data_IF_236834010553
#
_entry.id   IF_236834010553
#
_cell.length_a   1.000
_cell.length_b   1.000
_cell.length_c   1.000
_cell.angle_alpha   90.00
_cell.angle_beta   90.00
_cell.angle_gamma   90.00
#
_symmetry.space_group_name_H-M   'P 1'
#
loop_
_entity.id
_entity.type
_entity.pdbx_description
1 polymer ?
#
# COMPACT_ATOMS: atom_id res chain seq x y z
N UNK A 1 -15.85 -10.99 22.25
CA UNK A 1 -16.68 -9.93 21.45
C UNK A 1 -17.20 -10.28 20.46
N UNK A 2 -18.15 -10.68 20.38
CA UNK A 2 -19.06 -11.33 19.33
C UNK A 2 -18.62 -10.13 17.57
N UNK A 3 -18.53 -10.87 16.44
CA UNK A 3 -18.21 -10.34 15.22
C UNK A 3 -19.30 -8.92 14.98
N UNK A 4 -20.42 -9.12 15.22
CA UNK A 4 -21.40 -8.14 14.56
C UNK A 4 -20.92 -6.79 15.77
N UNK A 5 -20.87 -6.77 17.47
CA UNK A 5 -20.23 -6.10 18.00
C UNK A 5 -18.63 -5.61 17.77
N UNK A 6 -18.32 -6.06 16.77
CA UNK A 6 -16.77 -5.55 16.41
C UNK A 6 -17.02 -4.71 15.00
N UNK A 7 -17.93 -5.51 14.68
CA UNK A 7 -18.61 -4.52 13.31
C UNK A 7 -19.35 -3.23 13.67
N UNK A 8 -20.05 -3.23 14.28
CA UNK A 8 -20.88 -1.83 15.36
C UNK A 8 -19.99 -0.73 15.49
N UNK A 9 -18.55 -1.24 16.22
CA UNK A 9 -17.83 -0.36 16.38
C UNK A 9 -16.93 0.34 15.19
N UNK A 10 -16.52 -0.62 14.22
CA UNK A 10 -15.67 -0.06 13.10
C UNK A 10 -16.84 0.57 12.21
N UNK A 11 -17.87 0.66 12.15
CA UNK A 11 -19.53 1.53 11.59
C UNK A 11 -19.34 2.69 12.33
N UNK A 12 -19.51 2.79 13.79
CA UNK A 12 -19.19 4.08 14.43
C UNK A 12 -17.93 5.05 14.36
N UNK A 13 -16.49 4.38 14.12
CA UNK A 13 -15.29 4.84 13.41
C UNK A 13 -15.47 5.23 12.55
N UNK A 14 -16.10 4.80 11.29
CA UNK A 14 -16.59 5.10 9.89
C UNK A 14 -17.30 6.40 9.80
N UNK A 15 -18.44 6.65 10.75
CA UNK A 15 -18.94 7.79 10.95
C UNK A 15 -18.47 8.83 11.48
N UNK A 16 -17.81 8.55 12.39
CA UNK A 16 -17.22 9.71 13.14
C UNK A 16 -15.32 10.18 12.21
N UNK A 17 -15.04 9.29 11.27
CA UNK A 17 -13.86 9.63 10.37
C UNK A 17 -14.79 10.59 9.14
N UNK A 18 -15.56 10.58 8.89
CA UNK A 18 -16.65 11.14 8.13
C UNK A 18 -17.23 12.52 8.67
N UNK A 19 -17.47 12.64 9.33
CA UNK A 19 -17.78 14.13 10.40
C UNK A 19 -16.53 14.78 9.71
N UNK A 20 -14.92 14.21 10.88
CA UNK A 20 -13.88 14.83 10.74
C UNK A 20 -12.98 15.11 9.62
N UNK A 21 -13.64 14.90 8.63
CA UNK A 21 -13.14 14.44 7.47
C UNK A 21 -12.39 15.64 7.23
N UNK A 22 -12.90 16.76 6.71
CA UNK A 22 -11.78 17.96 6.54
C UNK A 22 -11.32 18.54 7.71
N UNK A 23 -11.00 18.09 9.00
CA UNK A 23 -9.58 18.54 10.08
C UNK A 23 -9.03 17.65 9.52
N UNK A 24 -9.18 15.70 9.31
CA UNK A 24 -7.79 14.98 8.94
C UNK A 24 -7.43 15.55 7.52
N UNK A 25 -8.34 16.16 6.74
CA UNK A 25 -7.45 16.68 5.55
C UNK A 25 -6.47 17.80 6.17
N UNK A 26 -7.13 18.78 6.73
CA UNK A 26 -6.18 20.04 6.54
C UNK A 26 -4.77 19.85 8.10
N UNK A 27 -5.09 18.35 8.48
CA UNK A 27 -3.77 17.67 9.23
C UNK A 27 -2.59 17.36 8.16
N UNK A 28 -3.25 16.61 7.31
CA UNK A 28 -2.72 15.82 6.76
C UNK A 28 -1.68 16.69 5.43
N UNK A 29 -2.55 17.95 4.96
CA UNK A 29 -1.91 18.95 4.43
C UNK A 29 -1.13 19.40 5.17
N UNK A 30 -0.87 19.76 5.79
CA UNK A 30 0.10 20.67 7.03
C UNK A 30 1.29 19.23 7.56
N UNK A 31 0.94 18.17 7.57
CA UNK A 31 2.30 17.13 8.13
C UNK A 31 2.90 16.41 6.90
N UNK A 32 1.72 15.81 6.47
CA UNK A 32 2.66 15.49 5.14
C UNK A 32 3.18 16.14 3.63
N UNK A 33 2.28 17.48 3.62
CA UNK A 33 2.71 18.45 2.35
C UNK A 33 1.52 17.74 1.22
N UNK A 34 0.41 16.93 1.45
CA UNK A 34 -0.50 16.72 0.21
C UNK A 34 -1.18 17.92 -0.13
N UNK A 35 -1.77 17.94 -1.28
CA UNK A 35 -2.82 19.01 -1.82
C UNK A 35 -4.35 18.34 -1.04
N UNK A 36 -4.76 19.05 -1.50
CA UNK A 36 -6.42 18.77 -1.20
C UNK A 36 -6.81 17.97 -1.98
N UNK A 37 -6.98 17.48 -3.11
CA UNK A 37 -7.24 16.21 -4.29
C UNK A 37 -6.41 14.94 -3.09
N UNK A 38 -5.26 14.73 -2.68
CA UNK A 38 -4.39 13.65 -2.30
C UNK A 38 -4.70 13.24 -0.69
N UNK A 39 -5.52 14.60 -0.24
CA UNK A 39 -5.37 14.42 1.00
C UNK A 39 -6.68 13.89 1.48
N UNK A 40 -7.79 14.63 0.35
CA UNK A 40 -8.81 14.04 0.64
C UNK A 40 -9.18 12.31 0.06
N UNK A 41 -8.60 12.25 -0.73
CA UNK A 41 -8.41 10.99 -1.26
C UNK A 41 -7.98 9.49 -0.30
N UNK A 42 -6.86 10.15 0.43
CA UNK A 42 -6.28 9.18 1.67
C UNK A 42 -7.66 9.18 3.03
N UNK A 43 -7.98 10.29 3.11
CA UNK A 43 -8.85 10.07 3.79
C UNK A 43 -10.05 9.27 3.27
N UNK A 44 -10.73 9.21 2.62
CA UNK A 44 -11.54 8.34 1.83
C UNK A 44 -11.18 6.71 1.95
N UNK A 45 -10.01 6.58 1.52
CA UNK A 45 -9.88 4.92 1.33
C UNK A 45 -9.62 4.91 2.65
N UNK A 46 -9.51 5.72 3.65
CA UNK A 46 -9.09 5.22 5.21
C UNK A 46 -10.79 5.14 5.78
N UNK A 47 -11.51 5.54 5.05
CA UNK A 47 -13.39 5.34 5.56
C UNK A 47 -13.62 4.07 5.26
N UNK A 48 -12.97 3.69 3.63
CA UNK A 48 -13.29 2.91 3.00
C UNK A 48 -12.86 1.81 3.40
N UNK A 49 -11.45 1.47 3.90
CA UNK A 49 -10.95 0.59 4.66
C UNK A 49 -11.49 -0.23 5.73
N UNK A 50 -12.21 0.67 6.67
CA UNK A 50 -13.04 0.74 7.70
C UNK A 50 -14.24 -0.07 7.71
N UNK A 51 -14.93 0.27 7.01
CA UNK A 51 -16.39 -0.12 6.04
C UNK A 51 -16.27 -1.26 5.92
N UNK A 52 -14.86 -1.64 4.71
CA UNK A 52 -15.12 -3.09 3.99
C UNK A 52 -14.48 -4.22 4.72
N UNK A 53 -13.36 -3.54 6.20
CA UNK A 53 -13.05 -4.57 6.61
C UNK A 53 -14.39 -5.15 7.69
N UNK A 54 -15.14 -4.53 7.76
CA UNK A 54 -16.22 -4.79 9.08
C UNK A 54 -17.30 -5.39 8.82
N UNK A 55 -17.28 -5.45 7.04
CA UNK A 55 -18.25 -6.57 6.54
C UNK A 55 -17.84 -7.75 6.17
N UNK A 56 -16.19 -7.64 5.89
CA UNK A 56 -15.57 -8.86 5.80
C UNK A 56 -15.46 -9.67 6.87
N UNK A 57 -15.17 -9.00 8.05
CA UNK A 57 -15.22 -9.72 9.74
C UNK A 57 -16.78 -10.41 10.05
N UNK A 58 -17.35 -9.75 9.16
CA UNK A 58 -19.28 -10.61 9.23
C UNK A 58 -19.12 -11.86 8.57
N UNK A 59 -18.65 -12.04 7.49
CA UNK A 59 -18.35 -13.43 6.57
C UNK A 59 -17.71 -13.71 7.08
N UNK A 60 -16.62 -13.66 7.47
CA UNK A 60 -15.66 -14.34 8.02
C UNK A 60 -15.93 -15.11 9.44
N UNK A 61 -17.00 -14.61 10.15
CA UNK A 61 -17.36 -14.90 10.88
C UNK A 61 -18.15 -16.56 10.89
N UNK A 62 -19.16 -16.37 9.59
CA UNK A 62 -19.02 -17.74 9.20
C UNK A 62 -18.98 -19.02 8.78
N UNK A 63 -17.33 -18.68 9.26
CA UNK A 63 -16.64 -19.81 9.05
C UNK A 63 -16.20 -20.14 7.49
N UNK A 64 -15.43 -21.22 7.24
CA UNK A 64 -15.10 -22.00 6.37
C UNK A 64 -15.78 -22.96 6.16
N UNK A 65 -16.51 -23.41 5.02
CA UNK A 65 -17.13 -24.72 4.31
C UNK A 65 -16.42 -25.37 4.32
N UNK A 66 -16.78 -26.96 4.71
CA UNK A 66 -16.47 -27.97 4.95
C UNK A 66 -17.03 -29.35 4.51
N UNK A 67 -16.90 -30.35 3.54
CA UNK A 67 -17.22 -31.53 3.65
C UNK A 67 -17.95 -31.68 4.44
N UNK A 68 -19.37 -32.58 4.11
CA UNK A 68 -20.53 -32.32 5.29
C UNK A 68 -19.88 -34.30 5.71
N UNK A 69 -20.41 -34.62 7.10
CA UNK A 69 -20.52 -35.59 7.55
C UNK A 69 -20.57 -37.24 6.62
N UNK A 70 -19.37 -38.04 7.27
CA UNK A 70 -19.10 -39.22 6.75
C UNK A 70 -19.09 -39.75 7.71
N UNK A 71 -19.78 -41.09 8.20
CA UNK A 71 -19.45 -41.77 8.89
C UNK A 71 -20.05 -41.76 10.36
N UNK A 72 -20.77 -40.67 10.73
CA UNK A 72 -21.85 -40.19 11.63
C UNK A 72 -20.20 -39.13 12.68
N UNK A 73 -19.60 -38.35 11.71
CA UNK A 73 -18.80 -37.11 12.09
C UNK A 73 -19.28 -35.90 11.75
N UNK A 74 -19.65 -35.27 12.77
CA UNK A 74 -19.98 -33.58 12.81
C UNK A 74 -18.71 -32.88 12.69
N UNK A 75 -18.25 -31.82 11.49
CA UNK A 75 -17.18 -31.05 11.20
C UNK A 75 -17.60 -29.98 11.29
N UNK A 76 -16.58 -29.15 11.60
CA UNK A 76 -16.92 -27.53 11.40
C UNK A 76 -15.11 -27.03 11.31
N UNK A 77 -14.92 -25.56 10.20
CA UNK A 77 -13.83 -25.19 10.38
C UNK A 77 -14.29 -23.53 10.39
N UNK A 78 -13.95 -23.13 11.77
CA UNK A 78 -13.91 -21.71 12.23
C UNK A 78 -12.70 -20.80 12.45
N UNK A 79 -12.99 -19.43 12.07
CA UNK A 79 -11.61 -18.92 12.19
C UNK A 79 -11.78 -18.20 13.65
N UNK A 80 -10.38 -18.17 13.91
CA UNK A 80 -9.74 -17.59 15.92
C UNK A 80 -9.08 -16.45 15.43
N UNK A 81 -9.00 -15.11 16.32
CA UNK A 81 -8.06 -14.23 16.32
C UNK A 81 -6.50 -14.91 16.63
N UNK A 82 -5.43 -14.67 16.30
CA UNK A 82 -3.95 -15.19 16.19
C UNK A 82 -3.97 -14.14 17.59
N UNK A 83 -4.58 -12.77 18.11
CA UNK A 83 -3.60 -12.12 19.37
C UNK A 83 -3.34 -11.12 18.91
N UNK A 84 -2.12 -10.52 19.68
CA UNK A 84 -1.87 -8.87 19.88
C UNK A 84 -0.53 -9.16 18.72
N UNK A 85 -0.94 -7.71 17.82
CA UNK A 85 0.07 -7.66 17.08
C UNK A 85 0.53 -6.22 16.69
N UNK A 86 1.48 -6.11 15.92
CA UNK A 86 1.68 -4.51 15.64
C UNK A 86 1.89 -3.94 14.58
N UNK A 87 1.49 -3.08 13.91
CA UNK A 87 1.32 -2.36 12.93
C UNK A 87 2.26 -1.48 12.67
N UNK A 88 3.06 -1.01 12.00
CA UNK A 88 4.14 0.05 11.41
C UNK A 88 4.33 0.64 9.89
N UNK A 89 3.53 1.74 10.40
CA UNK A 89 2.88 1.82 8.90
C UNK A 89 4.32 3.52 8.30
N UNK A 90 3.73 3.75 6.95
CA UNK A 90 4.62 4.83 6.59
C UNK A 90 4.06 5.88 6.50
N UNK A 91 4.77 7.39 6.28
CA UNK A 91 4.15 8.50 6.57
C UNK A 91 3.79 9.03 5.01
N UNK A 92 3.55 8.15 4.27
CA UNK A 92 3.03 8.63 2.51
C UNK A 92 1.86 9.03 2.59
N UNK A 93 1.13 7.29 2.85
CA UNK A 93 -0.20 7.73 3.39
C UNK A 93 -0.44 7.48 4.54
N UNK A 94 -0.45 8.66 5.34
CA UNK A 94 -0.29 8.31 6.78
C UNK A 94 -1.36 7.89 7.82
N UNK A 95 -2.88 8.82 7.04
CA UNK A 95 -3.77 7.94 7.39
C UNK A 95 -4.42 6.48 6.95
N UNK A 96 -4.81 6.12 5.50
CA UNK A 96 -5.55 5.09 4.99
C UNK A 96 -4.54 3.93 5.17
N UNK A 97 -2.89 3.97 4.79
CA UNK A 97 -2.58 2.94 5.20
C UNK A 97 -2.42 2.64 7.22
N UNK A 98 -2.14 3.52 7.55
CA UNK A 98 -2.43 3.26 9.07
C UNK A 98 -3.27 2.79 9.84
N UNK A 99 -4.50 3.31 9.16
CA UNK A 99 -5.69 3.02 9.64
C UNK A 99 -6.07 1.35 9.22
N UNK A 100 -6.05 1.26 7.94
CA UNK A 100 -6.23 0.15 7.44
C UNK A 100 -5.28 -1.17 7.72
N UNK A 101 -4.57 -0.88 8.06
CA UNK A 101 -3.63 -1.87 8.54
C UNK A 101 -3.88 -1.86 10.62
N UNK A 102 -4.04 -1.34 11.08
CA UNK A 102 -4.52 -1.31 12.27
C UNK A 102 -5.99 -1.94 12.66
N UNK A 103 -6.89 -1.37 11.23
CA UNK A 103 -8.18 -1.92 11.64
C UNK A 103 -8.26 -3.34 11.01
N UNK A 104 -7.83 -3.41 9.96
CA UNK A 104 -8.00 -5.43 9.57
C UNK A 104 -7.52 -6.24 10.96
N UNK A 105 -6.54 -6.24 11.38
CA UNK A 105 -6.96 -7.48 12.70
C UNK A 105 -7.59 -7.06 13.73
N UNK A 106 -8.18 -5.85 14.26
CA UNK A 106 -8.84 -5.59 15.26
C UNK A 106 -10.63 -6.01 14.38
N UNK A 107 -11.28 -5.74 13.24
CA UNK A 107 -12.08 -6.58 12.66
C UNK A 107 -12.36 -7.97 13.14
N UNK A 108 -10.98 -8.64 13.06
CA UNK A 108 -11.36 -9.95 13.56
C UNK A 108 -11.12 -10.48 14.49
N UNK A 109 -10.98 -9.71 15.74
CA UNK A 109 -10.77 -9.79 17.47
C UNK A 109 -9.75 -9.76 17.91
N UNK A 110 -8.31 -9.18 16.85
CA UNK A 110 -6.59 -9.32 17.45
C UNK A 110 -7.12 -7.84 18.09
N UNK A 111 -5.67 -7.59 18.71
CA UNK A 111 -5.18 -6.50 19.45
C UNK A 111 -3.92 -5.80 18.73
N UNK A 112 -3.64 -4.31 18.61
CA UNK A 112 -3.01 -3.85 18.29
C UNK A 112 -1.98 -3.08 18.63
N UNK A 113 -1.03 -2.66 18.29
CA UNK A 113 -0.09 -1.21 18.83
C UNK A 113 0.52 -1.09 17.36
N UNK A 114 -0.10 0.21 16.83
CA UNK A 114 -0.43 0.88 16.09
C UNK A 114 0.94 2.03 15.67
N UNK A 115 1.69 2.03 15.58
CA UNK A 115 3.03 2.69 15.48
C UNK A 115 2.90 3.72 13.89
N UNK A 116 2.94 4.63 13.55
CA UNK A 116 2.76 5.87 12.84
C UNK A 116 4.63 5.88 12.35
N UNK A 117 5.00 6.55 11.34
CA UNK A 117 5.79 6.98 11.19
C UNK A 117 6.43 8.32 11.46
N UNK A 118 7.77 8.50 12.12
CA UNK A 118 8.03 9.60 13.13
C UNK A 118 7.96 10.88 12.22
N UNK A 119 7.81 10.88 10.61
CA UNK A 119 7.00 12.52 9.74
C UNK A 119 5.86 12.58 10.16
N UNK A 120 5.03 11.31 10.27
CA UNK A 120 3.57 11.85 10.45
C UNK A 120 2.55 11.60 11.49
N UNK A 121 3.10 11.94 13.12
CA UNK A 121 2.37 11.15 14.33
C UNK A 121 1.34 11.60 14.17
N UNK A 122 0.82 12.63 13.79
CA UNK A 122 -0.46 13.72 14.03
C UNK A 122 -1.29 12.61 13.93
N UNK A 123 -1.43 12.13 12.68
CA UNK A 123 -2.52 10.83 11.63
C UNK A 123 -2.78 10.12 12.97
N UNK A 124 -1.56 9.31 13.33
CA UNK A 124 -2.09 8.22 14.32
C UNK A 124 -2.60 8.50 15.16
N UNK A 125 -2.89 10.14 16.19
CA UNK A 125 -3.01 10.65 17.38
C UNK A 125 -4.37 11.17 17.21
N UNK A 126 -5.05 11.04 15.64
CA UNK A 126 -5.92 12.07 15.12
C UNK A 126 -6.73 10.21 15.29
N UNK A 127 -6.45 9.25 14.79
CA UNK A 127 -7.16 7.70 14.82
C UNK A 127 -7.41 7.69 16.40
N UNK A 128 -6.16 7.63 17.43
CA UNK A 128 -6.16 7.50 18.85
C UNK A 128 -7.81 8.13 18.99
N UNK A 129 -7.80 9.25 19.18
CA UNK A 129 -8.94 10.33 19.68
C UNK A 129 -10.47 9.34 18.94
N UNK A 130 -10.56 9.37 17.34
CA UNK A 130 -11.35 8.56 16.35
C UNK A 130 -12.48 7.11 17.42
N UNK A 131 -10.87 6.26 17.83
CA UNK A 131 -11.19 5.13 18.42
C UNK A 131 -11.60 5.46 19.52
N UNK A 132 -11.32 6.34 20.30
CA UNK A 132 -11.72 6.54 21.65
C UNK A 132 -13.24 6.93 22.06
N UNK A 133 -13.06 8.09 20.93
CA UNK A 133 -14.96 8.49 20.50
C UNK A 133 -15.80 7.66 19.97
N UNK A 134 -15.47 6.11 19.08
CA UNK A 134 -16.56 5.60 19.05
C UNK A 134 -16.68 4.86 20.49
N UNK A 135 -16.10 4.45 21.64
CA UNK A 135 -15.77 3.80 22.70
C UNK A 135 -15.09 2.36 22.60
N UNK A 136 -14.66 2.29 22.04
CA UNK A 136 -13.68 0.77 21.50
C UNK A 136 -12.87 0.37 22.75
N UNK A 137 -13.43 -0.61 23.24
CA UNK A 137 -12.44 -1.26 24.38
C UNK A 137 -10.85 -0.91 24.60
N UNK A 138 -11.08 -0.30 25.74
CA UNK A 138 -9.41 0.00 26.41
C UNK A 138 -8.36 -1.36 25.76
N UNK A 139 -7.32 -1.13 25.52
CA UNK A 139 -6.26 -1.68 25.07
C UNK A 139 -6.61 -2.89 23.52
N UNK A 140 -7.74 -2.58 23.22
CA UNK A 140 -7.75 -2.89 21.55
C UNK A 140 -7.06 -2.50 20.68
N UNK A 141 -6.70 -1.21 20.91
CA UNK A 141 -6.10 -0.08 19.81
C UNK A 141 -4.51 0.49 20.96
N UNK A 142 -3.50 0.43 20.66
CA UNK A 142 -3.14 0.93 21.40
C UNK A 142 -2.03 1.66 20.59
N UNK A 143 -1.78 2.79 20.77
CA UNK A 143 -1.20 4.37 19.74
C UNK A 143 -0.02 3.93 20.43
N UNK A 144 1.19 4.21 19.94
CA UNK A 144 2.26 4.60 20.05
C UNK A 144 3.39 5.30 19.30
N UNK A 145 3.98 6.30 20.05
CA UNK A 145 4.83 6.85 18.31
C UNK A 145 6.55 6.73 19.51
N UNK A 146 7.49 7.31 18.52
CA UNK A 146 8.98 6.94 18.78
C UNK A 146 9.66 6.83 17.78
N UNK A 147 11.30 6.59 17.76
CA UNK A 147 12.20 6.22 17.14
C UNK A 147 11.36 4.74 16.31
N UNK A 148 12.37 4.83 15.30
CA UNK A 148 12.10 3.51 14.25
C UNK A 148 12.71 2.42 14.64
N UNK A 149 13.70 2.62 15.16
CA UNK A 149 14.69 1.72 15.75
C UNK A 149 14.52 0.90 17.09
N UNK A 150 14.25 2.06 18.35
CA UNK A 150 14.38 2.13 19.74
C UNK A 150 12.79 1.11 19.68
N UNK A 151 11.73 1.97 19.27
CA UNK A 151 10.42 1.31 19.22
C UNK A 151 10.11 0.56 18.35
N UNK A 152 10.06 0.56 17.32
CA UNK A 152 9.59 -0.66 15.80
C UNK A 152 10.91 -1.71 16.27
N UNK A 153 11.98 -2.25 16.66
CA UNK A 153 12.35 -3.30 17.08
C UNK A 153 12.05 -3.99 18.56
N UNK A 154 12.28 -3.04 19.52
CA UNK A 154 11.59 -3.38 20.78
C UNK A 154 10.12 -4.36 20.66
N UNK A 155 9.01 -3.66 19.51
CA UNK A 155 7.92 -4.47 19.90
C UNK A 155 7.93 -5.42 18.33
N UNK A 156 8.39 -5.61 17.52
CA UNK A 156 8.59 -6.62 16.53
C UNK A 156 9.45 -7.68 17.22
N UNK A 157 10.46 -7.48 18.31
CA UNK A 157 11.34 -8.72 18.92
C UNK A 157 10.48 -9.19 20.03
N UNK A 158 9.29 -8.37 20.57
CA UNK A 158 8.43 -8.74 21.51
C UNK A 158 8.02 -10.29 21.48
N UNK A 159 8.12 -11.38 22.89
CA UNK A 159 7.51 -12.53 23.03
C UNK A 159 6.51 -12.23 22.55
N UNK A 160 5.80 -11.03 22.84
CA UNK A 160 4.39 -11.32 23.03
C UNK A 160 3.52 -10.90 21.44
N UNK A 161 4.60 -10.55 20.52
CA UNK A 161 3.99 -10.51 19.24
C UNK A 161 3.70 -10.93 18.31
N UNK A 162 2.68 -11.22 18.25
CA UNK A 162 2.15 -12.77 17.33
C UNK A 162 2.43 -12.70 15.57
N UNK A 163 1.82 -10.90 15.05
CA UNK A 163 2.21 -10.96 14.21
C UNK A 163 2.48 -9.09 14.19
N UNK A 164 2.98 -9.00 12.93
CA UNK A 164 3.95 -7.78 12.43
C UNK A 164 2.88 -7.60 11.09
N UNK A 165 2.66 -6.38 11.15
CA UNK A 165 1.55 -5.68 9.84
C UNK A 165 2.79 -4.56 9.58
N UNK A 166 3.63 -4.69 8.55
CA UNK A 166 4.85 -3.27 7.92
C UNK A 166 4.41 -2.81 6.24
N UNK A 167 4.40 -1.67 6.33
CA UNK A 167 4.46 -0.82 5.42
C UNK A 167 5.96 0.21 5.30
N UNK A 168 6.43 -0.09 4.08
CA UNK A 168 7.73 0.64 3.92
C UNK A 168 8.77 0.54 3.33
N UNK A 169 10.27 1.02 3.18
CA UNK A 169 10.92 0.56 2.25
C UNK A 169 11.48 -1.27 2.48
N UNK A 170 12.04 -1.61 1.61
CA UNK A 170 12.74 -2.86 1.73
C UNK A 170 13.19 -3.53 2.35
N UNK A 171 14.27 -2.63 2.37
CA UNK A 171 15.41 -2.70 3.65
C UNK A 171 14.55 -3.21 4.95
N UNK A 172 14.12 -2.13 5.64
CA UNK A 172 13.25 -2.40 6.69
C UNK A 172 12.11 -3.80 6.69
N UNK A 173 11.69 -4.05 5.75
CA UNK A 173 10.97 -4.75 5.70
C UNK A 173 11.77 -6.26 5.65
N UNK A 174 12.42 -6.23 4.94
CA UNK A 174 13.49 -7.86 5.15
C UNK A 174 14.10 -7.75 6.45
N UNK A 175 14.72 -6.65 7.33
CA UNK A 175 15.39 -6.95 8.12
C UNK A 175 14.22 -7.38 9.71
N UNK A 176 12.64 -6.41 9.34
CA UNK A 176 11.80 -6.68 10.40
C UNK A 176 11.53 -8.62 10.00
N UNK A 177 11.50 -8.78 9.09
CA UNK A 177 11.27 -10.37 8.36
C UNK A 177 11.91 -11.67 9.11
N UNK A 178 13.26 -10.65 8.93
CA UNK A 178 14.37 -11.33 10.15
C UNK A 178 14.25 -11.66 11.35
N UNK A 179 13.72 -10.57 11.88
CA UNK A 179 13.78 -10.46 13.39
C UNK A 179 12.36 -11.29 13.84
N UNK A 180 11.51 -11.58 12.84
CA UNK A 180 9.77 -12.18 12.82
C UNK A 180 10.41 -13.60 12.90
N UNK A 181 11.43 -14.15 12.27
CA UNK A 181 11.77 -15.51 12.06
C UNK A 181 12.52 -15.89 13.29
N UNK A 182 13.01 -15.05 13.97
CA UNK A 182 13.76 -15.74 14.95
C UNK A 182 12.70 -15.80 16.54
N UNK A 183 13.03 -17.12 17.07
CA UNK A 183 12.36 -17.27 18.09
C UNK A 183 13.03 -17.03 18.95
N UNK A 184 11.85 -16.08 20.26
CA UNK A 184 13.42 -15.78 21.68
C UNK A 184 12.58 -16.64 22.39
N UNK A 185 13.28 -16.42 24.23
CA UNK A 185 12.85 -16.67 25.16
C UNK A 185 11.45 -16.31 25.87
N UNK A 186 10.25 -17.20 25.74
CA UNK A 186 8.96 -16.81 26.15
C UNK A 186 8.18 -17.11 25.03
N UNK A 187 8.51 -17.31 23.75
CA UNK A 187 7.99 -17.31 22.64
C UNK A 187 7.12 -18.78 22.32
N UNK A 188 5.90 -18.84 22.02
CA UNK A 188 5.57 -19.96 22.23
C UNK A 188 4.62 -20.54 20.59
N UNK A 189 4.93 -19.51 19.61
CA UNK A 189 4.35 -19.21 18.19
C UNK A 189 5.49 -19.07 17.49
N UNK A 190 5.27 -18.88 16.00
CA UNK A 190 5.98 -18.12 15.05
C UNK A 190 4.91 -16.85 14.33
N UNK A 191 5.78 -15.91 14.80
CA UNK A 191 5.38 -14.48 14.10
C UNK A 191 4.86 -14.76 12.86
N UNK A 192 4.02 -13.84 13.01
CA UNK A 192 3.46 -13.81 11.22
C UNK A 192 3.81 -12.37 10.72
N UNK A 193 4.35 -12.33 9.35
CA UNK A 193 4.22 -11.18 8.64
C UNK A 193 3.92 -10.81 7.71
N UNK A 194 3.26 -9.58 7.66
CA UNK A 194 2.83 -8.92 6.41
C UNK A 194 3.11 -7.75 5.82
N UNK A 195 4.07 -7.74 4.80
CA UNK A 195 4.61 -6.83 4.26
C UNK A 195 3.87 -6.03 3.03
N UNK A 196 3.68 -4.42 3.09
CA UNK A 196 4.05 -4.17 1.93
C UNK A 196 5.22 -3.06 1.52
N UNK A 197 6.01 -2.98 0.58
CA UNK A 197 7.28 -2.80 0.44
C UNK A 197 7.25 -1.75 -0.74
N UNK A 198 8.52 -1.53 -1.07
CA UNK A 198 8.70 -0.42 -2.39
C UNK A 198 8.47 -1.01 -4.06
N UNK A 199 8.22 -0.24 -4.73
CA UNK A 199 8.09 -0.41 -5.84
C UNK A 199 9.23 0.59 -7.60
N UNK A 200 9.49 -0.54 -8.11
CA UNK A 200 9.50 0.10 -9.49
C UNK A 200 8.80 -0.09 -11.11
N UNK A 201 7.91 0.56 -10.84
CA UNK A 201 6.58 0.37 -11.39
C UNK A 201 7.10 1.18 -13.10
N UNK A 202 6.40 0.08 -13.58
CA UNK A 202 6.46 0.66 -14.99
C UNK A 202 4.89 1.07 -15.59
N UNK A 203 5.45 1.83 -16.63
CA UNK A 203 4.00 1.91 -17.74
C UNK A 203 4.63 1.79 -19.03
N UNK A 204 4.16 0.73 -19.47
CA UNK A 204 4.57 0.33 -21.11
C UNK A 204 3.56 1.04 -21.98
N UNK A 205 3.93 1.56 -22.90
CA UNK A 205 3.14 2.37 -24.09
C UNK A 205 3.03 1.86 -25.53
N UNK A 206 2.78 0.65 -26.06
CA UNK A 206 2.74 0.23 -27.03
C UNK A 206 2.46 1.03 -28.48
N UNK A 207 2.85 0.51 -29.73
CA UNK A 207 2.79 1.05 -30.80
C UNK A 207 1.44 1.77 -31.11
N UNK A 208 0.18 1.01 -30.99
CA UNK A 208 -1.24 1.80 -31.73
C UNK A 208 -2.09 1.90 -30.13
N UNK A 209 -0.96 2.65 -28.98
CA UNK A 209 -1.68 3.18 -27.66
C UNK A 209 -2.14 4.48 -28.33
N UNK A 210 -2.93 5.40 -27.55
CA UNK A 210 -3.65 6.91 -27.77
C UNK A 210 -2.31 7.49 -26.55
N UNK A 211 -1.62 7.89 -27.50
CA UNK A 211 -0.01 8.69 -26.77
C UNK A 211 -0.68 10.03 -25.83
N UNK A 212 -1.83 10.29 -26.37
CA UNK A 212 -2.44 11.39 -25.74
C UNK A 212 -2.67 11.07 -24.67
N UNK A 213 -3.34 10.57 -24.29
CA UNK A 213 -3.98 9.44 -22.88
C UNK A 213 -2.83 9.27 -22.18
N UNK A 214 -2.27 8.06 -22.91
CA UNK A 214 -0.81 7.36 -22.18
C UNK A 214 0.25 9.00 -21.25
N UNK A 215 0.49 9.63 -22.07
CA UNK A 215 1.50 10.97 -21.66
C UNK A 215 0.33 11.44 -20.27
N UNK A 216 -0.70 12.29 -20.61
CA UNK A 216 -1.40 12.42 -19.11
C UNK A 216 -1.30 11.39 -18.24
N UNK A 217 -1.63 10.36 -18.28
CA UNK A 217 -2.02 9.36 -17.31
C UNK A 217 0.03 8.76 -16.38
N UNK A 218 0.69 8.83 -17.28
CA UNK A 218 1.97 8.67 -16.53
C UNK A 218 2.79 10.24 -16.19
N UNK A 219 1.90 11.06 -16.39
CA UNK A 219 2.40 12.17 -15.84
C UNK A 219 1.87 12.33 -14.34
N UNK A 220 0.55 12.12 -14.32
CA UNK A 220 -0.31 11.92 -13.15
C UNK A 220 0.14 10.75 -12.44
N UNK A 221 0.22 10.22 -13.11
CA UNK A 221 1.20 8.49 -12.39
C UNK A 221 2.48 8.66 -11.78
N UNK A 222 3.72 9.34 -12.13
CA UNK A 222 4.54 9.62 -11.67
C UNK A 222 5.02 10.77 -10.87
N UNK A 223 4.44 11.70 -10.90
CA UNK A 223 3.96 12.97 -10.41
C UNK A 223 3.40 13.45 -9.31
N UNK A 224 2.24 12.88 -9.06
CA UNK A 224 1.21 12.74 -8.06
C UNK A 224 1.84 12.43 -7.35
N UNK A 225 1.54 13.35 -6.01
CA UNK A 225 2.07 13.75 -4.70
C UNK A 225 3.56 13.38 -4.91
N UNK A 226 4.03 13.92 -5.34
CA UNK A 226 5.74 14.38 -5.55
C UNK A 226 6.62 12.46 -5.96
N UNK A 227 5.96 11.88 -6.41
CA UNK A 227 6.34 10.41 -6.42
C UNK A 227 6.65 9.71 -5.38
N UNK A 228 5.67 10.40 -4.47
CA UNK A 228 6.01 9.61 -2.93
C UNK A 228 4.98 8.60 -2.78
N UNK A 229 4.96 7.97 -3.56
CA UNK A 229 4.40 6.35 -3.80
C UNK A 229 5.04 5.41 -4.19
N UNK A 230 5.02 4.27 -3.02
CA UNK A 230 5.26 2.73 -3.45
C UNK A 230 4.78 2.05 -5.07
N UNK A 231 3.32 3.03 -5.44
CA UNK A 231 2.84 2.77 -6.73
C UNK A 231 3.32 3.57 -7.83
N UNK A 232 4.17 4.77 -7.81
CA UNK A 232 4.44 5.72 -9.20
C UNK A 232 5.33 4.92 -10.05
N UNK A 233 4.84 5.68 -10.85
CA UNK A 233 5.19 5.15 -12.07
C UNK A 233 6.21 5.63 -12.46
N UNK A 234 7.67 5.07 -12.30
CA UNK A 234 9.16 5.51 -12.04
C UNK A 234 9.98 5.13 -13.52
N UNK A 235 9.33 4.14 -13.94
CA UNK A 235 9.84 3.99 -15.14
C UNK A 235 8.63 4.18 -16.23
N UNK A 236 9.05 4.63 -17.54
CA UNK A 236 8.23 4.87 -18.94
C UNK A 236 9.02 3.97 -19.84
N UNK A 237 8.34 2.86 -20.03
CA UNK A 237 9.09 2.38 -21.50
C UNK A 237 8.07 1.92 -22.58
N UNK A 238 8.70 2.59 -23.56
CA UNK A 238 7.88 3.50 -24.68
C UNK A 238 8.39 1.76 -26.23
N UNK A 239 7.62 1.31 -27.09
CA UNK A 239 7.51 0.86 -28.07
C UNK A 239 8.36 2.08 -28.87
N UNK A 240 9.71 1.88 -29.93
CA UNK A 240 10.36 2.89 -30.80
C UNK A 240 9.47 3.50 -31.27
N UNK A 241 8.49 3.27 -32.41
CA UNK A 241 7.71 3.82 -33.26
C UNK A 241 6.88 4.97 -32.19
N UNK A 242 6.43 4.70 -30.90
CA UNK A 242 6.39 6.14 -30.17
C UNK A 242 6.56 6.43 -29.12
N UNK A 243 8.29 6.27 -29.17
CA UNK A 243 9.03 6.73 -27.95
C UNK A 243 9.24 7.89 -27.98
N UNK A 244 9.56 8.90 -29.16
CA UNK A 244 9.77 10.51 -29.38
C UNK A 244 8.44 11.08 -29.41
N UNK A 245 7.81 10.64 -29.67
CA UNK A 245 6.21 11.68 -29.51
C UNK A 245 5.93 11.48 -28.02
N UNK A 246 5.57 10.38 -27.49
CA UNK A 246 5.17 10.14 -26.02
C UNK A 246 6.30 10.98 -25.26
N UNK A 247 7.80 11.02 -25.35
CA UNK A 247 8.44 11.52 -24.40
C UNK A 247 8.43 13.57 -24.68
N UNK A 248 8.35 13.45 -26.03
CA UNK A 248 7.92 15.37 -25.85
C UNK A 248 6.26 15.47 -25.19
N UNK A 249 5.71 14.70 -25.48
CA UNK A 249 4.27 15.22 -25.00
C UNK A 249 4.33 15.28 -23.05
N UNK A 250 5.40 14.09 -22.63
CA UNK A 250 5.42 14.05 -21.10
C UNK A 250 6.13 15.15 -20.62
N UNK A 251 7.23 15.44 -21.48
CA UNK A 251 8.15 16.86 -20.99
C UNK A 251 7.13 17.86 -20.99
N UNK A 252 6.80 18.49 -22.39
CA UNK A 252 5.44 19.37 -22.54
C UNK A 252 4.50 19.42 -21.22
N UNK A 253 4.12 18.55 -20.82
CA UNK A 253 3.33 18.43 -19.30
C UNK A 253 3.87 18.60 -18.30
N UNK A 254 4.97 17.76 -18.08
CA UNK A 254 5.60 17.75 -16.88
C UNK A 254 6.49 19.49 -16.45
N UNK A 255 6.62 20.29 -17.73
CA UNK A 255 6.91 21.52 -17.46
C UNK A 255 5.99 22.14 -17.08
N UNK A 256 4.57 22.13 -17.30
CA UNK A 256 3.44 22.56 -16.95
C UNK A 256 2.99 22.50 -15.41
N UNK A 257 3.63 21.63 -15.05
CA UNK A 257 3.03 21.51 -13.76
C UNK A 257 3.41 22.64 -12.25
N UNK A 258 2.81 22.83 -12.50
CA UNK A 258 3.35 24.19 -11.02
C UNK A 258 3.68 23.64 -9.75
N UNK A 259 5.12 23.97 -8.87
CA UNK A 259 5.68 23.56 -7.79
C UNK A 259 5.36 24.53 -6.68
N UNK A 260 4.21 23.98 -5.80
CA UNK A 260 4.48 25.33 -4.89
C UNK A 260 3.62 24.73 -3.80
N UNK A 261 3.15 25.19 -2.53
CA UNK A 261 3.09 25.08 -1.15
C UNK A 261 1.52 24.59 -1.67
N UNK A 262 1.69 22.97 -0.65
CA UNK A 262 0.51 22.06 -0.45
C UNK A 262 -0.86 22.92 -0.13
N UNK A 263 -0.96 23.66 0.80
CA UNK A 263 -1.74 24.75 1.55
C UNK A 263 -2.24 25.64 0.05
N UNK A 264 -1.99 25.97 -1.06
CA UNK A 264 -2.55 26.71 -2.20
C UNK A 264 -2.95 26.00 -2.79
N UNK A 265 -2.89 23.94 -3.05
CA UNK A 265 -3.36 23.39 -3.72
C UNK A 265 -2.92 23.14 -4.87
N UNK A 266 -1.10 23.74 -4.52
CA UNK A 266 -0.13 23.27 -6.05
C UNK A 266 -0.54 21.51 -6.51
N UNK A 267 -0.45 21.36 -8.09
CA UNK A 267 0.15 19.79 -8.29
C UNK A 267 0.79 19.38 -7.37
N UNK A 268 2.14 19.82 -7.56
CA UNK A 268 3.30 19.28 -6.86
C UNK A 268 3.86 20.52 -5.68
N UNK A 269 3.63 19.38 -4.80
CA UNK A 269 3.98 19.76 -3.46
C UNK A 269 5.79 19.61 -2.81
N UNK A 270 5.42 19.69 -1.87
CA UNK A 270 7.46 19.36 -0.79
C UNK A 270 7.22 17.84 -0.88
N UNK A 271 8.69 17.45 -1.00
CA UNK A 271 8.88 16.34 -0.52
C UNK A 271 9.39 16.00 1.36
N UNK A 272 8.88 15.02 1.50
CA UNK A 272 8.38 14.84 3.47
C UNK A 272 9.38 15.89 4.10
N UNK A 273 10.89 15.54 4.22
CA UNK A 273 12.08 16.06 4.54
C UNK A 273 13.16 16.05 3.93
N UNK A 274 14.32 16.49 4.73
CA UNK A 274 15.73 17.46 4.06
C UNK A 274 16.61 16.23 3.68
N UNK A 275 16.13 14.79 4.54
CA UNK A 275 17.08 13.45 4.30
C UNK A 275 16.25 12.88 2.96
N UNK A 276 14.48 13.42 2.49
CA UNK A 276 14.47 12.98 1.35
C UNK A 276 14.70 13.59 -0.15
N UNK A 277 15.11 14.84 0.54
CA UNK A 277 15.74 15.73 -0.61
C UNK A 277 16.98 15.69 -1.22
N UNK A 278 17.50 15.08 -0.13
CA UNK A 278 19.43 14.54 -0.72
C UNK A 278 19.22 13.44 -1.43
N UNK A 279 18.27 12.23 -0.43
CA UNK A 279 18.01 11.14 -1.62
C UNK A 279 17.78 11.34 -2.76
N UNK A 280 16.75 12.47 -3.31
CA UNK A 280 16.16 12.36 -4.37
C UNK A 280 17.47 13.22 -5.33
N UNK A 281 17.50 14.19 -4.80
CA UNK A 281 19.00 14.90 -5.92
C UNK A 281 20.45 14.04 -6.42
N UNK A 282 20.41 12.95 -5.42
CA UNK A 282 21.26 12.05 -5.32
C UNK A 282 21.82 11.07 -6.18
N UNK A 283 20.38 10.54 -6.54
CA UNK A 283 19.68 10.06 -7.33
C UNK A 283 19.30 10.56 -9.15
N UNK A 284 19.16 11.96 -8.72
CA UNK A 284 18.73 12.84 -10.15
C UNK A 284 20.78 13.33 -10.81
N UNK A 285 21.64 12.77 -9.70
CA UNK A 285 22.88 13.57 -10.41
C UNK A 285 23.71 12.12 -10.88
N UNK A 286 23.08 10.84 -10.77
CA UNK A 286 23.18 9.69 -11.06
C UNK A 286 22.72 9.34 -12.35
N UNK A 287 21.24 9.70 -12.31
CA UNK A 287 20.73 10.29 -13.77
C UNK A 287 21.68 10.60 -15.10
N UNK A 288 21.87 11.92 -14.74
CA UNK A 288 22.37 13.06 -15.47
C UNK A 288 23.53 11.66 -16.07
N UNK A 289 24.26 10.90 -15.45
CA UNK A 289 25.41 9.89 -16.19
C UNK A 289 24.91 8.91 -16.77
N UNK A 290 23.32 8.42 -16.45
CA UNK A 290 22.66 7.37 -17.19
C UNK A 290 22.15 7.36 -18.21
N UNK A 291 21.63 8.72 -18.93
CA UNK A 291 20.94 9.20 -19.67
C UNK A 291 20.90 10.66 -19.90
N UNK A 292 20.23 11.04 -20.95
CA UNK A 292 19.65 12.62 -20.54
C UNK A 292 18.50 13.05 -20.28
N UNK A 293 19.09 14.27 -19.78
CA UNK A 293 17.91 14.88 -18.72
C UNK A 293 17.18 16.02 -19.72
N UNK A 294 15.62 15.61 -19.66
CA UNK A 294 14.62 16.15 -20.49
C UNK A 294 14.52 17.39 -19.66
N UNK A 295 13.99 17.52 -18.39
CA UNK A 295 13.71 18.61 -17.88
C UNK A 295 13.95 18.41 -16.37
N UNK A 296 13.78 19.41 -15.43
CA UNK A 296 13.77 19.24 -14.06
C UNK A 296 15.17 18.76 -13.55
N UNK A 297 15.36 18.63 -12.66
CA UNK A 297 16.70 17.74 -12.39
C UNK A 297 17.46 18.65 -11.30
N UNK A 298 16.87 19.76 -10.05
CA UNK A 298 17.18 19.69 -9.30
C UNK A 298 16.17 20.77 -8.16
N UNK A 299 16.34 21.41 -7.48
CA UNK A 299 15.50 22.08 -6.24
C UNK A 299 14.75 23.10 -6.80
N UNK A 300 13.45 23.22 -6.79
CA UNK A 300 12.38 23.94 -7.36
C UNK A 300 12.65 25.86 -6.63
N UNK A 301 12.78 26.50 -7.35
CA UNK A 301 12.33 27.87 -7.00
C UNK A 301 10.95 28.43 -6.61
N UNK A 302 10.64 28.44 -5.33
CA UNK A 302 8.99 28.48 -5.14
C UNK A 302 9.37 29.68 -4.27
N UNK A 303 8.21 30.62 -4.32
CA UNK A 303 7.76 31.49 -3.26
C UNK A 303 8.47 31.08 -1.42
N UNK A 304 8.03 29.97 -0.76
CA UNK A 304 8.44 29.73 0.35
C UNK A 304 8.84 28.84 0.22
N UNK A 305 9.98 28.94 1.58
CA UNK A 305 11.62 27.95 1.93
C UNK A 305 10.86 26.71 2.23
N UNK A 306 11.55 25.79 1.68
CA UNK A 306 10.62 24.26 1.77
C UNK A 306 11.46 22.94 0.85
N UNK A 307 10.89 21.55 1.14
CA UNK A 307 11.70 20.82 0.41
C UNK A 307 10.76 20.37 -1.11
N UNK A 308 11.17 21.52 -1.69
CA UNK A 308 10.55 21.63 -3.53
C UNK A 308 11.64 20.90 -4.43
N UNK A 309 11.52 20.11 -5.10
CA UNK A 309 12.18 19.21 -6.39
C UNK A 309 11.25 19.26 -7.38
N UNK A 310 11.84 19.83 -8.74
CA UNK A 310 11.32 20.16 -9.76
C UNK A 310 11.00 18.63 -10.38
N UNK A 311 9.76 18.17 -11.03
CA UNK A 311 9.48 16.89 -11.41
C UNK A 311 10.61 16.33 -12.76
N UNK A 312 10.93 15.62 -12.66
CA UNK A 312 11.89 15.24 -13.32
C UNK A 312 11.93 13.73 -14.48
N UNK A 313 12.25 14.24 -15.62
CA UNK A 313 12.39 13.18 -16.72
C UNK A 313 13.52 13.07 -17.26
N UNK A 314 14.47 11.90 -17.06
CA UNK A 314 15.55 11.39 -18.25
C UNK A 314 14.56 10.64 -19.24
N UNK A 315 15.64 10.75 -20.17
CA UNK A 315 15.23 10.04 -21.29
C UNK A 315 16.62 8.82 -22.00
N UNK A 316 16.62 7.85 -22.58
CA UNK A 316 17.61 7.39 -23.03
C UNK A 316 18.20 5.76 -22.16
N UNK A 317 17.29 5.76 -21.34
CA UNK A 317 18.07 5.29 -20.02
C UNK A 317 17.51 3.87 -20.49
N UNK A 318 19.12 3.11 -20.23
CA UNK A 318 19.20 2.09 -19.72
C UNK A 318 18.12 0.50 -18.85
N UNK A 319 17.67 0.09 -19.24
CA UNK A 319 16.81 -1.27 -18.41
C UNK A 319 17.71 -1.31 -16.89
N UNK A 320 19.41 -1.76 -17.43
CA UNK A 320 19.60 -1.77 -16.21
C UNK A 320 20.81 -0.64 -15.35
N UNK A 321 20.37 0.77 -15.81
CA UNK A 321 20.41 2.22 -15.24
C UNK A 321 20.22 1.59 -13.48
N UNK A 322 20.76 2.32 -13.00
CA UNK A 322 20.21 2.40 -11.24
C UNK A 322 19.25 3.17 -11.49
N UNK A 323 18.93 4.18 -11.78
CA UNK A 323 17.98 5.21 -11.77
C UNK A 323 16.56 4.16 -12.38
N UNK A 324 17.00 3.18 -13.12
CA UNK A 324 14.90 2.22 -14.29
C UNK A 324 15.59 1.07 -12.77
N UNK A 325 16.28 0.93 -11.80
CA UNK A 325 16.24 -0.49 -11.10
C UNK A 325 15.86 -0.02 -9.70
N UNK A 326 16.43 1.08 -8.57
CA UNK A 326 16.55 1.79 -7.58
C UNK A 326 15.15 2.56 -7.22
N UNK A 327 14.27 2.10 -6.62
CA UNK A 327 13.61 3.32 -5.56
C UNK A 327 14.03 4.52 -5.27
N UNK A 328 13.43 5.50 -6.06
CA UNK A 328 13.81 6.63 -5.49
C UNK A 328 12.87 7.26 -4.18
N UNK A 329 11.63 7.05 -4.62
CA UNK A 329 10.82 7.65 -4.29
C UNK A 329 10.76 9.57 -4.18
N UNK A 330 10.74 9.75 -5.41
CA UNK A 330 10.26 11.53 -5.82
C UNK A 330 10.41 11.59 -7.09
N UNK A 331 10.19 12.64 -7.27
CA UNK A 331 9.53 12.77 -8.62
C UNK A 331 10.83 13.28 -9.83
N UNK A 332 10.68 11.50 -9.98
CA UNK A 332 11.72 11.23 -11.46
C UNK A 332 11.04 10.10 -11.75
N UNK A 333 11.26 10.09 -13.21
CA UNK A 333 10.89 9.19 -14.02
C UNK A 333 12.16 9.23 -15.14
N UNK A 334 11.89 7.37 -15.46
CA UNK A 334 13.19 7.35 -16.44
C UNK A 334 12.25 6.60 -17.84
N UNK A 335 12.41 7.20 -18.96
CA UNK A 335 12.39 6.99 -20.49
C UNK A 335 13.18 5.97 -20.53
N UNK A 336 12.12 4.45 -21.00
CA UNK A 336 13.59 3.38 -21.57
C UNK A 336 12.70 2.70 -22.95
N UNK A 337 13.34 3.00 -23.94
CA UNK A 337 12.77 2.29 -25.49
C UNK A 337 12.83 0.83 -25.58
N UNK A 338 12.05 0.33 -26.33
CA UNK A 338 11.73 -1.02 -26.31
C UNK A 338 11.31 -1.51 -27.87
N UNK A 339 11.90 -2.88 -28.37
CA UNK A 339 11.60 -3.20 -29.87
C UNK A 339 10.21 -3.15 -30.00
N UNK A 340 9.62 -4.46 -29.35
CA UNK A 340 8.00 -4.47 -29.65
C UNK A 340 7.28 -5.10 -28.16
N UNK A 341 6.04 -4.87 -28.52
CA UNK A 341 5.36 -5.85 -27.29
C UNK A 341 5.79 -6.67 -26.05
N UNK A 342 6.59 -7.70 -26.52
CA UNK A 342 7.21 -8.78 -25.77
C UNK A 342 8.54 -7.91 -24.89
N UNK A 343 9.28 -7.00 -25.93
CA UNK A 343 10.60 -6.61 -25.38
C UNK A 343 10.27 -5.74 -24.28
N UNK A 344 8.93 -4.64 -24.09
CA UNK A 344 9.07 -4.28 -23.50
C UNK A 344 7.98 -4.80 -21.70
N UNK A 345 7.28 -5.71 -22.08
CA UNK A 345 6.87 -6.35 -21.13
C UNK A 345 8.19 -7.24 -20.38
N UNK A 346 9.12 -7.79 -21.36
CA UNK A 346 10.61 -8.28 -20.89
C UNK A 346 10.80 -7.10 -19.53
N UNK A 347 11.33 -5.78 -20.44
CA UNK A 347 12.09 -5.10 -19.47
C UNK A 347 11.12 -4.32 -18.26
N UNK A 348 9.92 -4.18 -18.03
CA UNK A 348 9.31 -3.77 -17.52
C UNK A 348 9.19 -5.34 -16.22
N UNK A 349 9.38 -6.62 -16.79
CA UNK A 349 9.68 -7.57 -15.69
C UNK A 349 11.24 -7.45 -14.93
N UNK A 350 11.77 -6.96 -16.02
CA UNK A 350 13.18 -6.98 -15.36
C UNK A 350 13.72 -5.81 -14.13
N UNK A 351 13.37 -6.43 -12.56
CA UNK A 351 13.11 -5.64 -11.50
C UNK A 351 12.75 -6.47 -10.57
N UNK A 352 13.48 -5.91 -9.29
CA UNK A 352 13.42 -7.27 -8.22
C UNK A 352 12.01 -6.54 -7.37
N UNK A 353 11.23 -5.52 -8.34
CA UNK A 353 9.94 -5.38 -7.60
C UNK A 353 9.18 -6.16 -8.69
N UNK A 354 7.47 -6.02 -7.93
CA UNK A 354 6.41 -6.24 -8.72
C UNK A 354 5.08 -5.71 -8.15
N UNK A 355 5.22 -4.53 -7.54
CA UNK A 355 3.93 -4.07 -6.98
C UNK A 355 2.96 -3.43 -7.86
N UNK A 356 2.83 -2.49 -8.77
CA UNK A 356 1.82 -2.01 -9.98
C UNK A 356 2.47 -1.80 -11.70
N UNK A 357 2.04 -2.12 -12.13
CA UNK A 357 1.96 -1.74 -13.58
C UNK A 357 1.01 -1.08 -14.37
N UNK A 358 1.28 -0.28 -15.34
CA UNK A 358 0.59 0.55 -16.59
C UNK A 358 0.82 -0.56 -17.98
N UNK A 359 -0.38 -0.24 -18.45
CA UNK A 359 -0.13 -1.20 -20.31
C UNK A 359 -1.10 -0.10 -21.19
N UNK A 360 -0.91 0.23 -22.10
CA UNK A 360 -1.09 1.02 -23.02
C UNK A 360 -1.45 0.56 -24.35
N UNK A 361 -2.32 0.12 -24.64
CA UNK A 361 -2.70 -0.46 -26.58
C UNK A 361 -4.22 -0.51 -26.41
N UNK A 362 -4.60 -0.39 -27.52
CA UNK A 362 -6.07 -0.47 -28.00
C UNK A 362 -6.14 -1.84 -28.85
N UNK A 363 -5.10 -2.51 -28.86
CA UNK A 363 -5.24 -4.12 -29.57
C UNK A 363 -5.58 -5.18 -28.57
N UNK A 364 -6.93 -5.65 -28.40
CA UNK A 364 -7.22 -6.47 -27.43
C UNK A 364 -5.79 -8.21 -27.55
N UNK A 365 -5.09 -8.32 -28.61
CA UNK A 365 -4.18 -9.46 -28.52
C UNK A 365 -2.97 -9.10 -27.61
N UNK A 366 -2.92 -7.54 -27.55
CA UNK A 366 -0.95 -7.05 -27.29
C UNK A 366 -1.63 -7.04 -25.25
N UNK A 367 -3.10 -6.15 -25.16
CA UNK A 367 -3.86 -6.55 -23.52
C UNK A 367 -3.81 -7.75 -23.65
N UNK A 368 -4.30 -9.03 -23.81
CA UNK A 368 -4.33 -10.28 -23.30
C UNK A 368 -2.59 -10.81 -23.23
N UNK A 369 -2.11 -10.53 -24.11
CA UNK A 369 -0.57 -10.83 -23.76
C UNK A 369 0.24 -10.16 -22.79
N UNK A 370 -0.12 -8.58 -22.37
CA UNK A 370 0.22 -7.94 -21.22
C UNK A 370 -0.81 -8.49 -20.10
N UNK A 371 -1.74 -9.03 -19.68
CA UNK A 371 -1.94 -9.61 -18.61
C UNK A 371 -2.34 -10.62 -18.04
N UNK A 372 -0.83 -11.50 -18.98
CA UNK A 372 -0.59 -12.85 -18.93
C UNK A 372 0.79 -12.84 -18.49
N UNK A 373 1.89 -12.08 -18.82
CA UNK A 373 3.11 -11.74 -19.22
C UNK A 373 3.43 -10.70 -18.25
N UNK A 374 2.67 -9.62 -18.15
CA UNK A 374 3.31 -8.44 -16.93
C UNK A 374 3.10 -8.42 -15.24
N UNK A 375 4.09 -9.20 -14.49
CA UNK A 375 4.16 -9.85 -13.58
C UNK A 375 4.61 -8.42 -11.73
N UNK A 376 3.08 -8.24 -11.87
CA UNK A 376 2.48 -6.87 -10.97
C UNK A 376 1.54 -7.76 -10.40
N UNK A 377 1.42 -7.19 -9.00
CA UNK A 377 0.48 -7.71 -8.30
C UNK A 377 -0.64 -6.82 -8.49
N UNK A 378 -0.53 -5.61 -9.03
CA UNK A 378 -1.29 -4.78 -9.43
C UNK A 378 -1.60 -4.10 -11.11
N UNK A 379 -2.05 -4.54 -11.82
CA UNK A 379 -2.24 -4.66 -13.45
C UNK A 379 -2.93 -3.10 -14.02
N UNK A 380 -2.86 -2.08 -14.90
CA UNK A 380 -3.98 -1.46 -14.98
C UNK A 380 -3.43 -1.62 -16.80
N UNK A 381 -4.49 -1.47 -17.58
CA UNK A 381 -4.63 -1.16 -18.95
C UNK A 381 -5.32 0.70 -18.92
N UNK A 382 -5.14 1.51 -20.16
CA UNK A 382 -5.26 2.64 -20.14
C UNK A 382 -5.42 3.26 -19.41
N UNK A 383 -4.61 2.77 -18.11
CA UNK A 383 -4.99 4.11 -16.97
C UNK A 383 -3.72 4.07 -16.11
N UNK A 384 -3.52 5.05 -15.30
CA UNK A 384 -2.44 5.27 -14.68
C UNK A 384 -2.26 3.67 -13.59
N UNK A 385 -0.65 3.90 -13.08
CA UNK A 385 -0.46 2.88 -12.67
C UNK A 385 -0.97 2.91 -11.17
N UNK A 386 -1.25 4.08 -10.94
CA UNK A 386 -1.64 4.46 -9.09
C UNK A 386 -3.47 4.60 -9.06
N UNK A 387 -3.87 4.55 -8.18
CA UNK A 387 -5.22 4.74 -7.38
C UNK A 387 -5.70 3.78 -7.09
N UNK A 388 -5.42 2.42 -6.44
CA UNK A 388 -6.29 1.35 -6.26
C UNK A 388 -7.11 1.65 -5.52
N UNK A 389 -8.61 0.75 -5.47
CA UNK A 389 -9.43 1.49 -4.38
C UNK A 389 -10.14 0.24 -3.84
N UNK A 390 -10.27 0.47 -1.96
CA UNK A 390 -10.71 -0.49 -1.77
C UNK A 390 -12.05 -1.90 -2.07
N UNK A 391 -11.47 -2.84 -1.91
CA UNK A 391 -12.38 -3.68 -2.69
C UNK A 391 -12.98 -4.17 -4.04
N UNK A 392 -12.07 -3.20 -5.01
CA UNK A 392 -12.41 -3.48 -6.34
C UNK A 392 -10.66 -3.12 -7.11
N UNK A 393 -9.95 -2.76 -6.18
CA UNK A 393 -8.17 -3.34 -7.19
C UNK A 393 -7.61 -3.56 -5.38
N UNK A 394 -7.76 -5.00 -5.11
CA UNK A 394 -6.87 -5.32 -3.59
C UNK A 394 -5.27 -5.25 -3.87
N UNK A 395 -4.63 -4.47 -3.16
CA UNK A 395 -3.37 -3.92 -3.40
C UNK A 395 -2.68 -4.84 -2.69
N UNK A 396 -1.61 -5.15 -3.31
CA UNK A 396 -0.38 -5.91 -3.13
C UNK A 396 0.88 -6.61 -3.61
N UNK A 397 1.92 -6.56 -3.80
CA UNK A 397 3.25 -6.79 -4.63
C UNK A 397 3.45 -8.19 -4.86
N UNK A 398 3.75 -8.71 -5.84
CA UNK A 398 4.43 -9.57 -6.19
C UNK A 398 6.14 -9.44 -5.41
N UNK A 399 6.95 -10.35 -5.64
CA UNK A 399 8.96 -10.24 -5.83
C UNK A 399 8.71 -9.49 -4.25
N UNK A 400 10.17 -8.76 -4.25
CA UNK A 400 10.01 -7.88 -3.22
C UNK A 400 9.37 -6.09 -2.54
N UNK A 401 8.50 -6.68 -3.44
CA UNK A 401 7.06 -5.36 -3.13
C UNK A 401 6.47 -5.93 -2.06
N UNK A 402 6.46 -7.12 -1.77
CA UNK A 402 5.98 -7.46 -0.54
C UNK A 402 5.26 -8.91 -0.28
N UNK A 403 4.96 -9.22 0.25
CA UNK A 403 4.17 -10.32 0.87
C UNK A 403 2.39 -11.08 0.09
N UNK A 404 2.32 -9.85 -0.71
CA UNK A 404 1.32 -10.19 -1.72
C UNK A 404 -0.14 -10.27 -0.99
N UNK A 405 -0.25 -9.76 -0.13
CA UNK A 405 -1.04 -10.17 0.84
C UNK A 405 -2.66 -8.81 0.64
N UNK A 406 -2.69 -8.66 -0.12
CA UNK A 406 -4.08 -7.82 -0.84
C UNK A 406 -4.61 -7.10 0.02
N UNK A 407 -4.26 -5.84 0.33
CA UNK A 407 -4.42 -5.00 1.40
C UNK A 407 -6.26 -4.44 0.60
N UNK A 408 -7.29 -4.56 1.57
CA UNK A 408 -8.74 -4.15 0.55
C UNK A 408 -9.33 -4.80 -0.20
N UNK A 409 -8.94 -6.38 0.35
CA UNK A 409 -9.15 -7.68 -0.25
C UNK A 409 -9.71 -8.49 0.19
N UNK A 410 -11.09 -9.74 0.26
CA UNK A 410 -11.51 -10.50 0.58
C UNK A 410 -10.74 -11.44 1.30
N UNK A 411 -9.55 -11.60 1.13
CA UNK A 411 -8.55 -12.58 1.75
C UNK A 411 -7.78 -11.56 2.84
N UNK A 412 -7.61 -10.68 2.98
CA UNK A 412 -6.85 -9.84 3.27
C UNK A 412 -6.83 -10.59 5.26
N UNK A 413 -8.08 -10.35 5.94
CA UNK A 413 -8.73 -10.58 7.24
C UNK A 413 -7.78 -11.88 7.38
N UNK A 414 -7.48 -13.27 6.61
CA UNK A 414 -6.55 -14.40 6.65
C UNK A 414 -5.29 -14.33 7.53
N UNK A 415 -4.80 -13.47 6.97
CA UNK A 415 -3.86 -13.20 7.58
C UNK A 415 -3.52 -12.83 9.37
N UNK A 416 -4.44 -12.49 10.04
CA UNK A 416 -4.91 -12.17 11.39
C UNK A 416 -5.66 -13.38 11.89
N UNK A 417 -6.16 -14.60 11.25
CA UNK A 417 -6.74 -15.55 11.80
C UNK A 417 -5.87 -16.77 11.84
N UNK A 418 -6.25 -17.62 12.56
CA UNK A 418 -5.80 -18.84 12.34
C UNK A 418 -7.63 -20.13 12.45
N UNK A 419 -7.28 -20.42 11.08
CA UNK A 419 -8.45 -21.73 10.99
C UNK A 419 -8.53 -22.95 12.18
N UNK A 420 -9.29 -23.33 13.20
CA UNK A 420 -9.37 -24.16 13.58
C UNK A 420 -10.26 -25.42 12.90
N UNK A 421 -9.73 -26.65 12.83
CA UNK A 421 -10.75 -27.48 12.51
C UNK A 421 -11.35 -28.28 13.49
N UNK A 422 -12.39 -28.36 13.36
CA UNK A 422 -13.42 -29.61 14.73
C UNK A 422 -13.91 -30.96 14.20
N UNK A 423 -13.82 -32.16 14.91
CA UNK A 423 -14.16 -33.20 14.69
C UNK A 423 -15.32 -33.43 15.65
N UNK A 424 -16.48 -34.25 15.56
CA UNK A 424 -17.47 -34.75 16.65
C UNK A 424 -18.28 -35.53 16.57
N UNK A 425 -17.82 -37.01 16.65
CA UNK A 425 -18.42 -37.92 16.69
C UNK A 425 -19.42 -38.04 18.28
N UNK A 426 -20.57 -38.18 17.78
CA UNK A 426 -21.51 -38.11 18.79
C UNK A 426 -21.74 -39.42 19.33
N UNK A 427 -22.10 -39.90 20.58
CA UNK A 427 -22.69 -41.32 20.93
C UNK A 427 -23.48 -41.30 20.73
N UNK A 428 -24.28 -42.40 21.08
CA UNK A 428 -25.86 -42.81 21.04
C UNK A 428 -26.39 -42.13 22.09
N UNK A 429 -27.36 -41.13 22.07
CA UNK A 429 -27.95 -40.62 23.05
C UNK A 429 -27.27 -39.23 23.67
N UNK A 430 -26.15 -38.75 23.38
CA UNK A 430 -25.54 -37.17 23.07
C UNK A 430 -26.15 -36.34 22.22
N UNK A 431 -27.31 -35.52 22.66
CA UNK A 431 -27.64 -34.90 21.40
C UNK A 431 -26.58 -33.41 21.74
N UNK A 432 -25.21 -33.62 20.31
CA UNK A 432 -24.18 -31.76 20.24
C UNK A 432 -24.26 -31.53 19.27
N UNK A 433 -24.38 -30.52 18.87
CA UNK A 433 -24.67 -30.33 17.59
C UNK A 433 -23.36 -28.84 17.20
N UNK A 434 -22.79 -29.25 16.40
CA UNK A 434 -21.44 -27.84 15.76
C UNK A 434 -21.98 -26.33 15.16
N UNK A 435 -23.44 -27.02 14.11
CA UNK A 435 -24.19 -26.23 13.79
C UNK A 435 -23.62 -24.58 14.60
N UNK A 436 -24.60 -24.83 15.65
CA UNK A 436 -24.57 -23.48 16.36
C UNK A 436 -23.52 -23.25 17.28
N UNK A 437 -22.24 -23.92 17.05
CA UNK A 437 -20.91 -23.77 17.99
C UNK A 437 -20.40 -21.88 17.29
N UNK A 438 -20.01 -21.22 18.38
CA UNK A 438 -19.58 -19.92 17.85
C UNK A 438 -18.29 -19.58 18.91
N UNK A 439 -17.12 -19.35 18.14
CA UNK A 439 -16.24 -18.91 19.27
C UNK A 439 -16.03 -17.96 20.01
N UNK A 440 -17.28 -16.97 20.06
CA UNK A 440 -17.34 -16.27 21.06
C UNK A 440 -18.98 -16.34 21.50
N UNK A 441 -19.13 -16.91 22.80
CA UNK A 441 -20.55 -16.56 23.20
C UNK A 441 -20.96 -15.11 23.38
N UNK A 442 -22.25 -15.14 23.32
CA UNK A 442 -23.21 -13.85 23.04
C UNK A 442 -22.78 -13.70 24.07
#
# INVERSE_FOLDING_TARGET
MPAQKRADYLFSIAEIMKRRRLEINAWMISEAGKNYVEADADTAEAIDFVVYYAYEALRMDKGMPVLSENWGDHNKTIYMPIGAGVSISPWNFPFAIFVGMAIAPIAVGNTVVAKPAPDTPKMGYLMAEIVDEAGLPAGVFNFVTGDNIEVGETLARSPKTRFISFTGSKAVGLHLTNIAAQVVEGQHFLKRMVCELGGKNATVVDADADVDLAAEEIVKGAFGFQGQKCSAGSRTIAVESVYEELLEKVVAKTKALQVGDAKENFAAGPVVNQKAVDKILHYIEIGKKEGRLMCGGKKAETEHEGHYIEPTVFADISENAVIAQEEIFGPVTAFIKAKDTKDAIRIANNTQYGLTGAYFSNDPAKIDYALRHFRVGNMYVNRKCTGALVGAQPFGGFNLSGTDAKAGGRDYLKYFLEPKSMTVRPKENVSFSLSNFKFTKE
#
